data_IF_652396623701
#
_entry.id   IF_652396623701
#
_cell.length_a   1.000
_cell.length_b   1.000
_cell.length_c   1.000
_cell.angle_alpha   90.00
_cell.angle_beta   90.00
_cell.angle_gamma   90.00
#
_symmetry.space_group_name_H-M   'P 1'
#
loop_
_entity.id
_entity.type
_entity.pdbx_description
1 polymer ?
#
# COMPACT_ATOMS: atom_id res chain seq x y z
N UNK A 1 -10.24 13.34 -12.45
CA UNK A 1 -9.07 13.75 -12.23
C UNK A 1 -10.11 14.97 -13.31
N UNK A 2 -10.34 16.52 -13.00
CA UNK A 2 -10.62 17.78 -13.22
C UNK A 2 -9.32 18.27 -14.10
N UNK A 3 -10.02 18.48 -15.69
CA UNK A 3 -9.16 18.61 -16.31
C UNK A 3 -9.11 20.63 -16.82
N UNK A 4 -10.38 21.23 -16.37
CA UNK A 4 -10.52 22.59 -16.64
C UNK A 4 -11.90 23.33 -15.52
N UNK A 5 -12.06 24.24 -15.56
CA UNK A 5 -12.83 25.06 -14.52
C UNK A 5 -13.97 25.23 -14.55
N UNK A 6 -14.85 24.60 -15.63
CA UNK A 6 -16.01 23.84 -16.09
C UNK A 6 -16.44 22.72 -15.62
N UNK A 7 -15.14 21.80 -15.35
CA UNK A 7 -15.21 19.99 -15.23
C UNK A 7 -15.88 20.34 -13.23
N UNK A 8 -14.90 21.27 -13.17
CA UNK A 8 -14.25 21.49 -11.17
C UNK A 8 -15.87 22.34 -11.25
N UNK A 9 -16.70 23.58 -11.84
CA UNK A 9 -17.86 23.62 -11.60
C UNK A 9 -18.85 22.97 -11.64
N UNK A 10 -19.14 22.16 -12.42
CA UNK A 10 -19.83 20.71 -12.64
C UNK A 10 -19.46 20.01 -11.23
N UNK A 11 -18.24 19.67 -10.88
CA UNK A 11 -18.28 18.88 -9.52
C UNK A 11 -18.64 19.55 -8.43
N UNK A 12 -18.03 20.98 -8.56
CA UNK A 12 -18.78 21.77 -7.01
C UNK A 12 -20.05 21.64 -6.98
N UNK A 13 -21.02 21.87 -8.25
CA UNK A 13 -22.47 21.78 -8.56
C UNK A 13 -23.21 20.45 -7.55
N UNK A 14 -22.35 19.27 -8.12
CA UNK A 14 -22.94 17.73 -7.76
C UNK A 14 -22.73 17.73 -6.07
N UNK A 15 -21.62 18.46 -5.52
CA UNK A 15 -21.10 18.11 -4.23
C UNK A 15 -20.88 19.56 -3.45
N UNK A 16 -21.77 20.25 -3.36
CA UNK A 16 -21.71 21.94 -2.63
C UNK A 16 -21.32 21.48 -1.40
N UNK A 17 -21.52 20.82 -0.36
CA UNK A 17 -21.18 20.64 0.66
C UNK A 17 -20.15 20.08 1.35
N UNK A 18 -19.23 19.88 0.31
CA UNK A 18 -17.88 18.69 0.43
C UNK A 18 -16.96 19.50 0.18
N UNK A 19 -16.42 19.56 1.36
CA UNK A 19 -14.81 20.62 1.46
C UNK A 19 -13.71 19.50 0.96
N UNK A 20 -13.11 20.69 -0.31
CA UNK A 20 -11.64 19.39 -0.76
C UNK A 20 -11.11 20.50 -1.18
N UNK A 21 -9.51 19.65 -1.52
CA UNK A 21 -8.41 20.25 -2.01
C UNK A 21 -8.20 19.65 -3.22
N UNK A 22 -7.68 21.03 -3.97
CA UNK A 22 -7.04 20.87 -5.81
C UNK A 22 -5.23 20.69 -5.22
N UNK A 23 -4.69 19.93 -5.88
CA UNK A 23 -3.54 19.33 -6.47
C UNK A 23 -3.21 18.89 -7.93
N UNK A 24 -2.34 19.47 -7.93
CA UNK A 24 -1.45 19.38 -9.59
C UNK A 24 -1.19 17.78 -9.32
N UNK A 25 -2.02 16.86 -10.73
CA UNK A 25 -1.85 15.81 -10.99
C UNK A 25 -0.52 15.64 -11.54
N UNK A 26 0.43 14.54 -10.43
CA UNK A 26 1.77 13.98 -11.25
C UNK A 26 1.75 12.53 -12.00
N UNK A 27 2.09 13.18 -12.96
CA UNK A 27 2.47 11.50 -13.86
C UNK A 27 3.80 10.93 -13.26
N UNK A 28 3.76 9.36 -12.71
CA UNK A 28 4.69 8.30 -12.33
C UNK A 28 4.23 7.63 -11.65
N UNK A 29 5.78 6.86 -11.03
CA UNK A 29 5.48 5.67 -10.71
C UNK A 29 5.27 5.66 -8.92
N UNK A 30 3.83 5.37 -8.50
CA UNK A 30 2.99 5.41 -7.10
C UNK A 30 4.31 4.31 -6.70
N UNK A 31 4.68 5.02 -5.43
CA UNK A 31 5.48 4.44 -4.00
C UNK A 31 5.00 4.77 -2.78
N UNK A 32 5.77 4.43 -1.87
CA UNK A 32 6.12 4.86 -0.69
C UNK A 32 7.02 4.14 0.38
N UNK A 33 6.96 4.95 1.33
CA UNK A 33 8.07 4.77 2.20
C UNK A 33 7.46 4.02 3.57
N UNK A 34 8.08 2.68 4.25
CA UNK A 34 7.57 2.79 5.55
C UNK A 34 8.27 3.17 6.69
N UNK A 35 8.07 3.79 7.33
CA UNK A 35 8.83 4.49 8.04
C UNK A 35 8.19 4.19 9.88
N UNK A 36 9.34 4.23 10.51
CA UNK A 36 9.00 4.15 12.32
C UNK A 36 9.75 5.07 13.02
N UNK A 37 8.80 6.30 13.66
CA UNK A 37 9.28 7.06 14.68
C UNK A 37 8.92 6.99 16.03
N UNK A 38 9.71 7.68 16.74
CA UNK A 38 9.79 8.15 18.00
C UNK A 38 9.16 9.33 18.73
N UNK A 39 8.91 10.51 17.88
CA UNK A 39 8.25 11.54 18.02
C UNK A 39 9.57 12.47 17.75
N UNK A 40 10.82 12.02 17.60
CA UNK A 40 11.51 12.67 17.18
C UNK A 40 12.61 12.80 16.38
N UNK A 41 12.70 11.73 16.21
CA UNK A 41 13.52 10.91 14.82
C UNK A 41 12.59 9.92 14.45
N UNK A 42 13.09 9.64 13.27
CA UNK A 42 12.26 8.07 12.57
C UNK A 42 13.79 7.54 11.62
N UNK A 43 13.25 6.48 10.89
CA UNK A 43 13.95 4.81 10.43
C UNK A 43 12.80 5.42 9.69
N UNK A 44 13.02 4.49 7.95
CA UNK A 44 12.74 4.18 6.74
C UNK A 44 12.89 2.55 7.23
N UNK A 45 12.08 1.60 6.70
CA UNK A 45 12.16 0.16 7.33
C UNK A 45 12.36 -0.37 6.02
N UNK A 46 11.34 0.15 5.05
CA UNK A 46 10.80 -0.28 3.38
C UNK A 46 10.65 0.70 2.47
N UNK A 47 11.09 0.80 1.17
CA UNK A 47 10.67 1.16 0.03
C UNK A 47 9.74 0.30 -0.99
N UNK A 48 8.20 1.04 -0.99
CA UNK A 48 7.42 -0.05 -1.47
C UNK A 48 7.07 0.56 -2.99
N UNK A 49 6.68 -0.32 -3.91
CA UNK A 49 5.54 0.18 -5.31
C UNK A 49 4.55 -0.25 -5.04
N UNK A 50 4.06 1.22 -5.28
CA UNK A 50 2.37 0.72 -5.04
C UNK A 50 1.38 0.36 -6.01
N UNK A 51 1.10 -0.31 -6.13
CA UNK A 51 -0.08 -1.18 -7.58
C UNK A 51 -1.57 -0.14 -7.32
N UNK A 52 -1.68 0.24 -8.18
CA UNK A 52 -3.31 0.68 -8.25
C UNK A 52 -4.15 0.58 -8.85
N UNK A 53 -5.21 0.56 -8.71
CA UNK A 53 -6.25 0.04 -9.92
C UNK A 53 -6.42 0.09 -11.25
N UNK A 54 -5.67 1.46 -11.90
CA UNK A 54 -5.26 1.72 -12.91
C UNK A 54 -6.69 2.06 -13.83
N UNK A 55 -7.82 1.94 -13.81
CA UNK A 55 -9.04 2.28 -14.31
C UNK A 55 -10.21 2.69 -13.96
N UNK A 56 -11.23 3.43 -14.53
CA UNK A 56 -12.30 3.86 -14.00
C UNK A 56 -12.59 4.92 -13.20
N UNK A 57 -13.24 4.74 -11.99
CA UNK A 57 -13.39 5.87 -11.36
C UNK A 57 -12.67 5.63 -10.07
N UNK A 58 -11.67 4.23 -9.91
CA UNK A 58 -11.05 3.71 -9.08
C UNK A 58 -9.68 4.15 -9.16
N UNK A 59 -9.31 4.42 -10.39
CA UNK A 59 -7.98 4.70 -11.11
C UNK A 59 -6.82 4.55 -9.94
N UNK A 60 -7.14 5.40 -9.08
CA UNK A 60 -5.76 5.99 -8.04
C UNK A 60 -6.31 4.99 -6.62
N UNK A 61 -7.17 3.86 -6.93
CA UNK A 61 -7.64 3.20 -5.78
C UNK A 61 -6.28 2.73 -5.34
N UNK A 62 -5.60 1.86 -4.17
CA UNK A 62 -4.47 1.15 -3.88
C UNK A 62 -5.26 -0.43 -3.94
N UNK A 63 -4.74 -1.04 -4.64
CA UNK A 63 -4.62 -2.85 -4.85
C UNK A 63 -3.77 -3.84 -4.65
N UNK A 64 -2.45 -2.97 -4.02
CA UNK A 64 -1.63 -3.93 -3.50
C UNK A 64 0.03 -3.15 -3.53
N UNK A 65 1.12 -3.98 -3.48
CA UNK A 65 2.38 -3.41 -3.53
C UNK A 65 3.53 -4.45 -3.75
N UNK A 66 4.95 -4.27 -4.27
CA UNK A 66 5.17 -4.72 -4.23
C UNK A 66 6.67 -4.19 -3.34
N UNK A 67 7.87 -4.57 -2.25
CA UNK A 67 8.57 -5.00 -1.30
C UNK A 67 9.78 -5.65 -1.91
N UNK A 68 11.19 -5.68 -1.96
CA UNK A 68 11.13 -4.19 -1.99
C UNK A 68 11.55 -3.44 -3.37
N UNK A 69 11.09 -1.59 -3.61
CA UNK A 69 11.13 -1.17 -4.74
C UNK A 69 12.39 -0.40 -4.52
N UNK A 70 13.35 -1.21 -5.79
CA UNK A 70 14.51 -1.26 -6.61
C UNK A 70 14.27 0.23 -7.39
N UNK A 71 14.64 1.33 -6.83
CA UNK A 71 14.61 2.58 -7.72
C UNK A 71 15.56 3.04 -7.71
N UNK A 72 15.71 4.04 -8.64
CA UNK A 72 17.19 5.04 -8.87
C UNK A 72 16.92 5.83 -7.01
N UNK A 73 15.60 6.16 -7.24
CA UNK A 73 15.22 7.34 -6.20
C UNK A 73 14.92 7.22 -4.70
N UNK A 74 15.66 5.92 -4.49
CA UNK A 74 15.12 5.30 -3.04
C UNK A 74 14.98 6.33 -2.29
N UNK A 75 16.93 6.23 -2.57
CA UNK A 75 17.40 7.32 -1.62
C UNK A 75 17.09 8.75 -1.00
N UNK A 76 16.89 9.34 -2.06
CA UNK A 76 15.96 10.45 -1.63
C UNK A 76 14.17 10.51 -1.65
N UNK A 77 13.76 9.29 -1.71
CA UNK A 77 12.40 9.04 -0.92
C UNK A 77 12.40 8.67 0.81
N UNK A 78 13.81 8.10 1.03
CA UNK A 78 14.04 7.54 2.37
C UNK A 78 14.17 8.56 3.13
N UNK A 79 15.43 9.50 2.67
CA UNK A 79 15.85 10.80 3.05
C UNK A 79 14.09 12.13 3.35
N UNK A 80 13.50 12.36 2.50
CA UNK A 80 12.31 12.47 2.76
C UNK A 80 11.40 12.32 3.59
N UNK A 81 11.43 11.05 3.75
CA UNK A 81 10.48 10.03 4.67
C UNK A 81 10.70 10.23 5.96
N UNK A 82 12.08 10.00 6.57
CA UNK A 82 12.95 10.22 7.95
C UNK A 82 12.44 11.21 8.17
N UNK A 83 12.81 12.37 7.21
CA UNK A 83 12.61 14.10 7.53
C UNK A 83 11.64 14.50 7.85
N UNK A 84 10.30 13.78 7.17
CA UNK A 84 9.27 14.48 7.49
C UNK A 84 8.41 13.70 8.85
N UNK A 85 8.62 12.36 9.01
CA UNK A 85 7.96 11.98 10.09
C UNK A 85 8.61 12.19 11.26
N UNK A 86 10.07 12.82 11.20
CA UNK A 86 11.29 12.90 12.42
C UNK A 86 10.16 14.61 12.43
N UNK A 87 9.89 15.18 11.98
CA UNK A 87 9.16 16.58 12.04
C UNK A 87 7.89 16.42 12.43
N UNK A 88 7.07 15.14 11.88
CA UNK A 88 5.77 15.02 12.49
C UNK A 88 5.31 15.62 13.62
N UNK A 89 6.35 14.80 14.49
CA UNK A 89 5.91 14.29 16.11
C UNK A 89 4.81 12.82 16.29
N UNK A 90 4.96 12.54 14.74
CA UNK A 90 4.18 10.71 14.97
C UNK A 90 5.07 9.63 16.05
N UNK A 91 4.53 9.25 16.53
CA UNK A 91 5.38 7.75 17.38
C UNK A 91 4.33 6.59 16.30
N UNK A 92 5.60 5.49 16.21
CA UNK A 92 5.04 4.18 16.06
C UNK A 92 5.50 4.39 14.81
N UNK A 93 4.65 2.84 14.12
CA UNK A 93 4.63 2.68 12.90
C UNK A 93 3.74 3.94 11.30
N UNK A 94 4.23 4.31 10.39
CA UNK A 94 3.68 5.18 9.51
C UNK A 94 4.36 5.08 8.49
N UNK A 95 3.40 5.97 7.35
CA UNK A 95 3.73 5.88 6.00
C UNK A 95 3.95 7.13 5.26
N UNK A 96 4.27 7.40 4.01
CA UNK A 96 4.39 8.19 3.29
C UNK A 96 4.59 8.27 1.63
N UNK A 97 3.50 8.60 1.00
CA UNK A 97 3.29 8.10 -0.29
C UNK A 97 3.95 9.05 -0.95
N UNK A 98 4.22 8.76 -2.26
CA UNK A 98 4.93 9.48 -3.06
C UNK A 98 4.45 8.71 -4.83
N UNK A 99 4.67 9.80 -5.36
CA UNK A 99 4.52 9.32 -7.15
C UNK A 99 6.17 9.86 -7.33
N UNK A 100 6.77 9.51 -8.02
CA UNK A 100 8.05 9.21 -8.94
C UNK A 100 8.18 9.81 -10.32
N UNK A 101 7.92 11.34 -9.98
CA UNK A 101 8.32 11.71 -11.72
C UNK A 101 9.33 11.64 -12.29
N UNK A 102 9.91 12.01 -13.46
CA UNK A 102 10.78 12.52 -14.36
C UNK A 102 12.13 12.34 -13.30
N UNK A 103 12.11 13.03 -12.58
CA UNK A 103 13.42 13.27 -11.85
C UNK A 103 13.39 13.69 -10.48
N UNK A 104 12.83 13.62 -9.96
CA UNK A 104 12.21 13.75 -8.27
C UNK A 104 11.16 13.12 -7.50
N UNK A 105 11.09 12.53 -6.73
CA UNK A 105 10.04 12.51 -5.62
C UNK A 105 9.10 13.09 -5.49
N UNK A 106 7.76 13.40 -5.63
CA UNK A 106 6.62 14.28 -5.10
C UNK A 106 6.06 13.33 -3.92
N UNK A 107 5.88 14.19 -2.57
CA UNK A 107 5.56 13.70 -1.13
C UNK A 107 3.52 13.99 -1.54
N UNK A 108 3.41 12.72 -1.70
CA UNK A 108 1.39 13.10 -1.58
C UNK A 108 0.98 13.34 -0.41
N UNK A 109 0.91 12.55 0.21
CA UNK A 109 0.67 12.18 2.36
C UNK A 109 1.25 11.53 2.86
N UNK A 110 1.02 11.75 4.35
CA UNK A 110 1.28 11.42 5.38
C UNK A 110 0.63 10.42 6.47
N UNK A 111 0.83 9.33 5.84
CA UNK A 111 -0.43 8.36 7.06
C UNK A 111 -0.10 7.80 8.26
N UNK A 112 -0.51 8.31 9.59
CA UNK A 112 0.01 8.04 10.72
C UNK A 112 -0.62 6.70 11.12
N UNK A 113 -0.22 5.84 10.40
CA UNK A 113 -1.30 4.28 11.08
C UNK A 113 -0.25 3.19 10.21
N UNK A 114 -0.45 1.92 10.49
CA UNK A 114 -0.45 0.71 9.60
C UNK A 114 -1.13 1.09 8.17
N UNK A 115 -0.21 0.67 6.97
CA UNK A 115 -0.12 0.60 5.73
C UNK A 115 -0.83 -0.27 5.34
N UNK A 116 -1.09 -0.40 4.27
CA UNK A 116 -1.26 -1.49 3.39
C UNK A 116 -0.48 -2.54 2.81
N UNK A 117 0.50 -1.95 3.35
CA UNK A 117 2.20 -2.59 2.48
C UNK A 117 3.03 -3.11 4.01
N UNK A 118 2.31 -3.32 4.84
CA UNK A 118 2.55 -4.28 6.07
C UNK A 118 3.07 -5.43 5.77
N UNK A 119 1.95 -6.19 5.00
CA UNK A 119 2.24 -7.76 4.73
C UNK A 119 3.72 -7.77 4.02
N UNK A 120 3.26 -6.90 2.95
CA UNK A 120 4.65 -6.93 1.95
C UNK A 120 6.15 -6.68 2.52
N UNK A 121 6.09 -5.76 3.69
CA UNK A 121 7.26 -5.30 4.20
C UNK A 121 7.46 -6.20 4.93
N UNK A 122 6.90 -7.15 6.18
CA UNK A 122 6.82 -7.97 7.07
C UNK A 122 7.30 -9.52 6.38
N UNK A 123 7.18 -9.81 5.27
CA UNK A 123 7.23 -10.95 4.12
C UNK A 123 8.77 -10.64 3.76
N UNK A 124 8.99 -9.02 3.04
CA UNK A 124 10.36 -9.72 2.59
C UNK A 124 11.95 -8.84 3.38
N UNK A 125 11.54 -8.58 4.57
CA UNK A 125 12.63 -8.40 5.85
C UNK A 125 12.28 -9.31 6.93
N UNK A 126 11.48 -10.30 7.33
CA UNK A 126 11.26 -11.15 8.13
C UNK A 126 11.16 -10.73 9.07
N UNK A 127 10.57 -9.45 9.36
CA UNK A 127 10.29 -8.69 10.90
C UNK A 127 8.85 -8.24 11.18
N UNK A 128 8.56 -7.82 12.49
CA UNK A 128 7.69 -7.32 12.99
C UNK A 128 7.26 -6.12 12.90
N UNK A 129 6.65 -5.43 12.07
CA UNK A 129 6.23 -3.86 12.01
C UNK A 129 5.88 -3.41 13.69
N UNK A 130 4.83 -4.49 13.77
CA UNK A 130 4.21 -4.34 15.24
C UNK A 130 5.04 -4.14 16.16
N UNK A 131 6.29 -5.19 16.45
CA UNK A 131 7.18 -4.84 17.40
C UNK A 131 7.66 -3.48 17.42
N UNK A 132 8.22 -3.09 15.88
CA UNK A 132 8.44 -1.68 15.97
C UNK A 132 8.14 -0.97 16.34
N UNK A 133 6.58 -0.91 15.81
CA UNK A 133 5.98 0.33 16.55
C UNK A 133 5.80 0.77 18.14
N UNK A 134 5.61 -1.08 18.63
CA UNK A 134 5.27 -0.69 20.02
C UNK A 134 6.67 -0.21 20.83
N UNK A 135 7.92 -0.49 20.51
CA UNK A 135 9.59 0.13 20.62
C UNK A 135 9.32 0.95 20.51
N UNK A 136 9.21 1.35 19.18
CA UNK A 136 9.31 3.62 19.22
C UNK A 136 8.63 3.76 20.11
N UNK A 137 7.37 3.94 20.15
CA UNK A 137 6.07 4.33 21.17
C UNK A 137 6.87 4.12 22.46
N UNK A 138 7.85 3.29 22.84
CA UNK A 138 8.62 3.27 24.05
C UNK A 138 9.71 4.40 23.79
N UNK A 139 9.73 4.81 22.92
CA UNK A 139 11.38 5.39 22.66
C UNK A 139 12.34 5.11 21.84
N UNK A 140 12.17 3.62 21.44
CA UNK A 140 13.33 3.04 21.06
C UNK A 140 12.73 2.87 19.20
N UNK A 141 14.27 3.42 18.35
CA UNK A 141 13.76 2.82 17.03
C UNK A 141 14.71 1.73 16.51
N UNK A 142 14.18 0.94 15.29
CA UNK A 142 14.95 0.08 15.09
C UNK A 142 16.20 0.52 14.11
N UNK A 143 17.00 -0.39 13.48
CA UNK A 143 17.70 -0.57 12.54
C UNK A 143 16.85 -0.95 11.65
N UNK A 144 17.36 -0.61 10.75
CA UNK A 144 16.71 -0.76 8.94
C UNK A 144 17.31 -2.32 8.69
N UNK A 145 15.99 -3.32 8.64
CA UNK A 145 16.57 -4.16 8.32
C UNK A 145 16.67 -4.51 6.89
N UNK A 146 17.91 -5.73 6.79
CA UNK A 146 18.17 -5.89 5.74
C UNK A 146 17.02 -7.00 4.75
N UNK A 147 16.42 -6.92 3.70
CA UNK A 147 15.38 -7.18 2.93
C UNK A 147 15.73 -8.92 2.44
N UNK A 148 14.96 -9.92 2.71
CA UNK A 148 15.82 -11.19 2.62
C UNK A 148 15.02 -12.09 1.13
N UNK A 149 14.00 -11.24 0.51
CA UNK A 149 13.10 -11.34 -0.56
C UNK A 149 12.25 -10.39 -0.95
N UNK A 150 11.66 -10.47 -2.28
CA UNK A 150 11.05 -9.92 -2.86
C UNK A 150 9.51 -10.33 -2.39
N UNK A 151 8.99 -9.21 -2.18
CA UNK A 151 7.23 -9.61 -1.58
C UNK A 151 6.34 -9.16 -2.19
N UNK A 152 5.34 -9.62 -2.94
CA UNK A 152 4.08 -8.77 -3.79
C UNK A 152 2.87 -9.28 -3.39
N UNK A 153 1.83 -8.24 -2.93
CA UNK A 153 0.55 -8.50 -2.61
C UNK A 153 -0.57 -7.45 -3.45
N UNK A 154 -1.77 -8.74 -3.50
CA UNK A 154 -2.73 -7.52 -4.34
C UNK A 154 -3.97 -8.25 -3.67
N UNK A 155 -4.89 -6.77 -4.08
CA UNK A 155 -6.17 -6.83 -3.08
C UNK A 155 -7.40 -7.67 -4.03
N UNK A 156 -8.02 -8.31 -4.25
CA UNK A 156 -9.36 -9.37 -5.43
C UNK A 156 -10.14 -8.09 -5.46
N UNK A 157 -10.56 -7.85 -5.96
CA UNK A 157 -12.06 -7.01 -5.70
C UNK A 157 -13.45 -7.94 -6.16
N UNK A 158 -14.88 -7.90 -5.86
CA UNK A 158 -16.33 -8.24 -6.10
C UNK A 158 -15.88 -7.59 -7.88
N UNK A 159 -15.98 -8.43 -8.59
CA UNK A 159 -16.21 -8.05 -10.34
C UNK A 159 -17.92 -7.78 -10.21
N UNK A 160 -18.99 -8.41 -9.59
CA UNK A 160 -20.16 -7.86 -10.01
C UNK A 160 -20.67 -8.51 -8.00
N UNK A 161 -21.69 -8.34 -7.65
CA UNK A 161 -22.44 -8.70 -6.59
C UNK A 161 -22.45 -9.87 -6.50
N UNK A 162 -22.07 -10.65 -5.23
CA UNK A 162 -21.69 -11.87 -4.91
C UNK A 162 -21.49 -12.44 -3.50
N UNK A 163 -21.83 -13.38 -3.01
CA UNK A 163 -21.68 -14.05 -1.36
C UNK A 163 -20.75 -14.90 -1.77
N UNK A 164 -19.61 -14.92 -0.85
CA UNK A 164 -18.63 -15.83 -0.69
C UNK A 164 -19.31 -16.79 -0.09
N UNK A 165 -18.96 -18.08 -0.69
CA UNK A 165 -19.76 -19.33 -0.33
C UNK A 165 -18.26 -20.50 0.30
N UNK A 166 -17.18 -20.38 0.28
CA UNK A 166 -16.36 -21.02 0.33
C UNK A 166 -15.26 -20.28 1.53
N UNK A 167 -14.77 -21.36 2.32
CA UNK A 167 -13.85 -20.82 3.65
C UNK A 167 -12.61 -20.78 2.89
N UNK A 168 -11.86 -19.90 3.03
CA UNK A 168 -10.47 -19.33 2.23
C UNK A 168 -9.23 -19.89 3.32
N UNK A 169 -9.52 -20.26 4.39
CA UNK A 169 -8.67 -20.54 5.56
C UNK A 169 -7.84 -21.51 4.93
N UNK A 170 -8.24 -22.39 4.22
CA UNK A 170 -7.74 -23.76 3.66
C UNK A 170 -6.12 -23.20 2.62
N UNK A 171 -6.31 -21.58 2.43
CA UNK A 171 -5.12 -21.27 1.47
C UNK A 171 -4.41 -20.39 2.23
N UNK A 172 -4.07 -20.25 3.37
CA UNK A 172 -3.45 -19.63 4.08
C UNK A 172 -2.10 -20.40 4.10
N UNK A 173 -1.09 -20.01 3.66
CA UNK A 173 -0.77 -18.57 4.01
C UNK A 173 -0.72 -17.50 2.92
N UNK A 174 -0.91 -17.77 1.37
CA UNK A 174 -0.65 -17.53 0.78
C UNK A 174 -2.37 -16.08 0.83
N UNK A 175 -3.13 -16.27 1.47
CA UNK A 175 -4.58 -15.20 1.66
C UNK A 175 -4.16 -14.32 2.69
N UNK A 176 -4.43 -13.18 3.24
CA UNK A 176 -4.68 -12.48 4.01
C UNK A 176 -5.99 -11.68 3.99
N UNK A 177 -6.47 -11.40 5.19
CA UNK A 177 -8.01 -10.55 5.17
C UNK A 177 -8.85 -11.23 5.05
N UNK A 178 -8.82 -12.58 5.31
CA UNK A 178 -9.70 -13.76 5.12
C UNK A 178 -11.51 -13.80 5.13
N UNK A 179 -11.95 -13.02 4.79
CA UNK A 179 -13.60 -12.84 5.01
C UNK A 179 -14.36 -14.12 5.30
N UNK A 180 -15.53 -14.29 5.67
CA UNK A 180 -16.23 -15.63 6.69
C UNK A 180 -16.99 -16.07 5.66
N UNK A 181 -17.36 -17.03 5.13
CA UNK A 181 -18.04 -17.96 4.52
C UNK A 181 -19.54 -16.99 4.83
N UNK A 182 -20.70 -16.75 3.55
CA UNK A 182 -21.60 -16.33 3.78
C UNK A 182 -21.42 -14.89 3.55
N UNK A 183 -20.30 -14.00 3.44
CA UNK A 183 -19.94 -12.83 3.40
C UNK A 183 -20.71 -12.09 2.37
N UNK A 184 -21.64 -11.49 1.72
CA UNK A 184 -21.96 -10.60 0.76
C UNK A 184 -21.44 -9.46 0.24
N UNK A 185 -20.76 -9.07 -1.15
CA UNK A 185 -19.79 -8.48 -1.13
C UNK A 185 -20.38 -7.61 -2.33
N UNK A 186 -20.61 -6.20 -2.59
CA UNK A 186 -21.02 -5.59 -3.69
C UNK A 186 -19.97 -5.33 -4.89
N UNK A 187 -20.40 -5.05 -5.72
CA UNK A 187 -19.41 -5.08 -7.12
C UNK A 187 -18.35 -3.75 -6.61
N UNK A 188 -16.60 -4.06 -6.65
CA UNK A 188 -15.85 -3.36 -6.48
C UNK A 188 -15.33 -3.49 -4.85
N UNK A 189 -16.07 -3.97 -4.12
CA UNK A 189 -15.55 -4.12 -2.55
C UNK A 189 -14.42 -5.21 -2.51
N UNK A 190 -13.63 -4.59 -1.78
CA UNK A 190 -12.74 -5.43 -1.45
C UNK A 190 -12.78 -7.09 -0.54
N UNK A 191 -12.52 -8.27 -0.93
CA UNK A 191 -12.41 -9.53 -0.65
C UNK A 191 -11.76 -10.08 -0.13
N UNK A 192 -10.79 -9.98 -0.12
CA UNK A 192 -9.03 -10.69 0.47
C UNK A 192 -8.01 -10.41 -0.70
N UNK A 193 -7.18 -10.35 -0.02
CA UNK A 193 -5.42 -10.24 -0.20
C UNK A 193 -5.02 -11.34 -0.62
N UNK A 194 -4.00 -11.29 -1.65
CA UNK A 194 -3.34 -12.68 -2.16
C UNK A 194 -1.75 -12.15 -2.12
N UNK A 195 -0.94 -13.13 -1.53
CA UNK A 195 0.62 -12.90 -1.84
C UNK A 195 1.47 -13.69 -2.54
N UNK A 196 2.58 -13.22 -3.14
CA UNK A 196 3.46 -14.34 -3.29
C UNK A 196 5.14 -13.55 -3.20
N UNK A 197 5.61 -14.45 -3.03
CA UNK A 197 7.49 -14.22 -3.01
C UNK A 197 8.03 -14.91 -3.44
N UNK A 198 9.92 -14.37 -3.90
CA UNK A 198 10.54 -14.65 -4.44
C UNK A 198 11.60 -14.14 -4.47
N UNK A 199 12.68 -14.65 -5.39
CA UNK A 199 14.33 -14.50 -4.86
C UNK A 199 14.37 -12.77 -5.82
N UNK A 200 13.62 -12.39 -6.76
CA UNK A 200 13.64 -11.44 -7.56
C UNK A 200 12.32 -10.97 -7.81
N UNK A 201 12.10 -9.47 -7.86
CA UNK A 201 10.73 -8.98 -8.15
C UNK A 201 9.74 -9.82 -9.23
N UNK A 202 10.46 -10.01 -10.41
CA UNK A 202 9.64 -10.73 -11.20
C UNK A 202 9.24 -12.26 -10.80
N UNK A 203 9.98 -12.84 -9.93
CA UNK A 203 9.49 -14.40 -8.92
C UNK A 203 8.32 -13.66 -8.15
N UNK A 204 8.38 -12.79 -7.46
CA UNK A 204 7.51 -12.66 -6.61
C UNK A 204 6.27 -12.64 -7.35
N UNK A 205 6.21 -11.49 -8.50
CA UNK A 205 4.90 -11.32 -9.12
C UNK A 205 4.35 -12.59 -9.46
N UNK A 206 5.19 -13.49 -9.98
CA UNK A 206 4.59 -15.16 -11.01
C UNK A 206 4.11 -15.68 -10.55
N UNK A 207 4.84 -15.41 -8.64
CA UNK A 207 4.32 -16.37 -7.96
C UNK A 207 2.63 -15.92 -7.34
N UNK A 208 2.67 -14.44 -7.07
CA UNK A 208 1.44 -13.74 -6.49
C UNK A 208 0.10 -14.04 -8.09
N UNK A 209 0.63 -14.00 -9.27
CA UNK A 209 -0.38 -14.80 -10.66
C UNK A 209 -0.73 -15.92 -10.36
N UNK A 210 0.09 -16.79 -10.03
CA UNK A 210 -0.26 -17.99 -9.74
C UNK A 210 -0.63 -18.31 -8.44
N UNK A 211 -1.24 -18.13 -7.37
CA UNK A 211 -1.50 -18.00 -6.06
C UNK A 211 -3.42 -17.37 -6.41
N UNK A 212 -3.16 -15.98 -6.82
CA UNK A 212 -4.49 -15.07 -7.60
C UNK A 212 -5.54 -16.71 -8.65
N UNK A 213 -4.09 -16.58 -9.08
CA UNK A 213 -5.46 -17.56 -10.12
C UNK A 213 -6.07 -19.38 -9.58
N UNK A 214 -5.21 -19.46 -8.49
CA UNK A 214 -5.48 -20.91 -7.40
C UNK A 214 -6.80 -19.88 -6.57
N UNK A 215 -6.56 -18.80 -5.99
CA UNK A 215 -7.77 -18.37 -5.36
C UNK A 215 -8.90 -17.78 -5.86
N UNK A 216 -8.92 -17.34 -7.41
CA UNK A 216 -10.26 -16.65 -7.85
C UNK A 216 -11.14 -18.23 -8.40
N UNK A 217 -10.19 -19.35 -8.17
CA UNK A 217 -11.38 -20.77 -8.26
C UNK A 217 -12.84 -20.55 -7.04
N UNK A 218 -11.81 -19.85 -5.87
CA UNK A 218 -13.09 -19.85 -4.89
C UNK A 218 -14.19 -18.64 -5.21
N UNK A 219 -13.49 -17.59 -5.38
CA UNK A 219 -14.38 -16.75 -5.93
C UNK A 219 -15.00 -15.76 -6.33
N UNK A 220 -16.23 -16.84 -6.74
CA UNK A 220 -17.25 -16.67 -8.15
C UNK A 220 -18.12 -16.60 -7.70
#
# INVERSE_FOLDING_TARGET
VIRDAGEEKQWASLYPDVPYIRQQVVEGIPASVCCVANGHAARAIAVNEQLLRGDGESAFGFCGSVTPFDHPMAGQMIALAEKIAASSGCMGTLGIDFVLGRDTPYVIEVNPRFQGTVDTVEMACGCSLFQYHVNACAGTLPEAPDMQEYAARRILFADRDMTLAADLKELAPIVSDIPWPGTFFEKEQAIVSVSGTGATRKEALSTLDKNISSVRQYVH
#
